data_IF_988125082895
#
_entry.id   IF_988125082895
#
_cell.length_a   1.000
_cell.length_b   1.000
_cell.length_c   1.000
_cell.angle_alpha   90.00
_cell.angle_beta   90.00
_cell.angle_gamma   90.00
#
_symmetry.space_group_name_H-M   'P 1'
#
loop_
_entity.id
_entity.type
_entity.pdbx_description
1 polymer ?
#
# COMPACT_ATOMS: atom_id res chain seq x y z
N UNK A 1 -7.64 -8.46 6.41
CA UNK A 1 -6.37 -9.16 6.06
C UNK A 1 -5.73 -7.94 6.98
N UNK A 2 -6.13 -6.44 6.96
CA UNK A 2 -5.43 -5.04 7.79
C UNK A 2 -5.14 -5.24 8.84
N UNK A 3 -6.59 -5.67 9.26
CA UNK A 3 -7.61 -5.53 10.71
C UNK A 3 -7.06 -7.08 11.74
N UNK A 4 -6.65 -8.04 11.19
CA UNK A 4 -6.43 -9.31 11.53
C UNK A 4 -4.78 -8.95 11.54
N UNK A 5 -3.95 -8.00 10.84
CA UNK A 5 -2.56 -8.02 10.67
C UNK A 5 -2.06 -7.17 12.25
N UNK A 6 -3.20 -6.04 12.16
CA UNK A 6 -3.32 -5.23 12.99
C UNK A 6 -3.59 -6.02 14.74
N UNK A 7 -4.05 -6.82 15.21
CA UNK A 7 -4.47 -8.19 16.05
C UNK A 7 -3.32 -8.82 16.74
N UNK A 8 -2.84 -9.38 15.42
CA UNK A 8 -1.13 -10.23 15.13
C UNK A 8 -0.18 -8.97 15.78
N UNK A 9 -0.19 -7.85 15.40
CA UNK A 9 0.69 -6.93 16.09
C UNK A 9 0.62 -6.48 17.05
N UNK A 10 -0.59 -6.33 17.90
CA UNK A 10 -1.03 -6.24 19.31
C UNK A 10 -0.91 -7.37 20.28
N UNK A 11 -1.15 -8.26 19.37
CA UNK A 11 -0.78 -9.93 20.16
C UNK A 11 0.48 -10.06 20.33
N UNK A 12 1.96 -10.26 19.73
CA UNK A 12 2.74 -9.95 19.66
C UNK A 12 3.84 -9.43 20.16
N UNK A 13 2.91 -7.99 21.25
CA UNK A 13 3.73 -6.55 21.19
C UNK A 13 4.29 -5.66 19.79
N UNK A 14 4.16 -5.82 18.97
CA UNK A 14 4.86 -4.93 18.00
C UNK A 14 4.21 -3.29 18.25
N UNK A 15 2.75 -3.71 18.26
CA UNK A 15 2.71 -2.13 18.26
C UNK A 15 1.99 -2.13 19.78
N UNK A 16 2.67 -0.95 20.40
CA UNK A 16 2.05 -0.29 21.84
C UNK A 16 0.91 -0.28 21.84
N UNK A 17 0.31 -0.54 22.79
CA UNK A 17 -1.23 0.01 23.09
C UNK A 17 -1.35 0.47 24.69
N UNK A 18 -1.34 1.66 24.78
CA UNK A 18 -1.35 2.73 26.07
C UNK A 18 -2.78 1.72 26.75
N UNK A 19 -3.42 2.02 26.09
CA UNK A 19 -5.06 1.50 27.12
C UNK A 19 -5.09 0.36 27.22
N UNK A 20 -4.80 -0.22 28.55
CA UNK A 20 -4.71 -1.65 29.10
C UNK A 20 -6.39 -2.40 28.45
N UNK A 21 -7.36 -1.96 28.70
CA UNK A 21 -8.67 -2.27 28.38
C UNK A 21 -8.54 -2.94 27.11
N UNK A 22 -8.09 -1.64 26.17
CA UNK A 22 -8.16 -1.95 24.51
C UNK A 22 -7.09 -2.89 24.40
N UNK A 23 -5.69 -3.17 25.22
CA UNK A 23 -5.00 -4.17 24.90
C UNK A 23 -5.78 -5.84 25.25
N UNK A 24 -5.96 -5.95 26.31
CA UNK A 24 -6.80 -7.28 26.91
C UNK A 24 -7.66 -7.67 25.43
N UNK A 25 -8.54 -6.78 25.06
CA UNK A 25 -9.59 -7.05 24.33
C UNK A 25 -8.98 -7.41 22.67
N UNK A 26 -8.14 -6.28 22.51
CA UNK A 26 -7.57 -7.11 21.27
C UNK A 26 -6.81 -8.35 20.73
N UNK A 27 -5.72 -8.82 22.38
CA UNK A 27 -5.55 -9.71 22.26
C UNK A 27 -6.58 -10.91 22.24
N UNK A 28 -7.19 -11.28 23.07
CA UNK A 28 -8.76 -11.99 23.61
C UNK A 28 -9.18 -11.98 22.12
N UNK A 29 -9.70 -11.15 21.29
CA UNK A 29 -10.01 -11.11 19.78
C UNK A 29 -9.01 -11.88 19.04
N UNK A 30 -7.75 -11.49 19.13
CA UNK A 30 -6.54 -12.30 18.38
C UNK A 30 -6.64 -13.95 18.61
N UNK A 31 -6.42 -14.13 20.18
CA UNK A 31 -6.75 -15.76 20.26
C UNK A 31 -8.45 -16.12 19.87
N UNK A 32 -9.47 -15.60 20.02
CA UNK A 32 -10.39 -16.06 19.55
C UNK A 32 -10.51 -16.38 17.87
N UNK A 33 -9.83 -15.37 17.28
CA UNK A 33 -10.02 -15.89 15.53
C UNK A 33 -9.53 -16.60 15.37
N UNK A 34 -8.39 -17.20 16.27
CA UNK A 34 -7.43 -18.28 16.16
C UNK A 34 -7.66 -19.71 16.31
N UNK A 35 -9.22 -19.65 17.30
CA UNK A 35 -9.51 -20.41 18.19
C UNK A 35 -9.01 -21.14 19.09
N UNK A 36 -8.62 -19.81 20.42
CA UNK A 36 -8.14 -20.30 20.81
C UNK A 36 -6.18 -21.11 21.29
N UNK A 37 -5.97 -20.88 19.85
CA UNK A 37 -4.66 -21.62 19.47
C UNK A 37 -3.68 -20.96 18.64
N UNK A 38 -3.50 -19.57 18.47
CA UNK A 38 -2.76 -18.42 18.14
C UNK A 38 -1.41 -19.14 17.64
N UNK A 39 -0.78 -18.80 16.51
CA UNK A 39 0.64 -19.31 16.09
C UNK A 39 1.61 -18.92 17.36
N UNK A 40 2.80 -19.72 17.18
CA UNK A 40 3.88 -19.58 18.15
C UNK A 40 4.63 -18.30 17.45
N UNK A 41 4.68 -17.48 16.54
CA UNK A 41 5.89 -16.60 15.75
C UNK A 41 4.26 -15.54 15.03
N UNK A 42 4.83 -14.24 15.01
CA UNK A 42 3.82 -13.34 13.86
C UNK A 42 4.26 -13.94 12.96
N UNK A 43 3.74 -13.57 11.61
CA UNK A 43 3.35 -13.79 10.68
C UNK A 43 4.41 -12.68 9.63
N UNK A 44 4.83 -12.24 8.54
CA UNK A 44 5.32 -11.23 7.81
C UNK A 44 4.21 -10.73 6.85
N UNK A 45 3.63 -9.59 7.55
CA UNK A 45 2.36 -8.73 7.30
C UNK A 45 2.55 -7.93 5.92
N UNK A 46 2.43 -8.25 4.60
CA UNK A 46 2.20 -7.90 3.75
C UNK A 46 0.76 -7.00 3.51
N UNK A 47 0.83 -5.52 2.96
CA UNK A 47 -0.19 -5.39 2.48
C UNK A 47 -1.05 -5.71 1.62
N UNK A 48 -2.23 -6.58 1.69
CA UNK A 48 -2.95 -7.75 0.47
C UNK A 48 -3.23 -6.76 -0.49
N UNK A 49 -3.59 -5.37 -0.35
CA UNK A 49 -4.11 -4.55 -1.53
C UNK A 49 -3.15 -4.27 -2.26
N UNK A 50 -1.53 -4.12 -1.88
CA UNK A 50 -0.39 -3.96 -2.53
C UNK A 50 -0.17 -5.49 -3.57
N UNK A 51 -0.19 -6.67 -2.93
CA UNK A 51 -0.39 -7.75 -3.62
C UNK A 51 -1.50 -7.56 -4.90
N UNK A 52 -2.64 -7.40 -4.37
CA UNK A 52 -3.43 -7.40 -5.24
C UNK A 52 -3.27 -6.93 -6.32
N UNK A 53 -2.31 -5.63 -6.55
CA UNK A 53 -2.10 -4.28 -7.35
C UNK A 53 -0.96 -4.52 -8.12
N UNK A 54 -0.32 -5.18 -7.46
CA UNK A 54 1.02 -6.09 -8.19
C UNK A 54 0.63 -7.30 -9.06
N UNK A 55 -0.61 -8.25 -8.35
CA UNK A 55 -1.03 -9.39 -8.85
C UNK A 55 -1.43 -8.79 -10.26
N UNK A 56 -2.42 -7.92 -10.44
CA UNK A 56 -2.66 -7.42 -11.62
C UNK A 56 -1.49 -7.28 -12.56
N UNK A 57 -0.69 -6.15 -12.68
CA UNK A 57 0.66 -5.92 -13.19
C UNK A 57 1.23 -6.94 -13.80
N UNK A 58 1.60 -8.12 -12.71
CA UNK A 58 2.11 -8.92 -12.94
C UNK A 58 1.64 -10.80 -13.30
N UNK A 59 0.77 -10.73 -14.69
CA UNK A 59 0.34 -11.93 -14.83
C UNK A 59 1.06 -13.38 -15.07
N UNK A 60 2.11 -13.12 -15.57
CA UNK A 60 3.10 -14.47 -15.80
C UNK A 60 4.72 -14.04 -14.42
N UNK A 61 5.13 -15.34 -14.35
CA UNK A 61 6.04 -15.82 -13.59
C UNK A 61 5.70 -14.85 -11.96
N UNK A 62 4.30 -14.94 -11.71
CA UNK A 62 3.58 -13.71 -10.18
C UNK A 62 4.02 -14.20 -9.42
N UNK A 63 4.51 -15.08 -8.98
CA UNK A 63 5.42 -15.43 -7.79
C UNK A 63 6.50 -14.71 -7.58
N UNK A 64 7.84 -15.11 -8.28
CA UNK A 64 8.85 -14.90 -8.27
C UNK A 64 9.01 -13.37 -8.43
N UNK A 65 8.04 -12.87 -9.69
CA UNK A 65 8.08 -10.87 -9.76
C UNK A 65 7.83 -10.45 -8.95
N UNK A 66 6.47 -10.54 -8.19
CA UNK A 66 6.25 -9.94 -7.04
C UNK A 66 7.19 -10.35 -5.65
N UNK A 67 7.30 -11.17 -5.48
CA UNK A 67 8.57 -11.59 -4.35
C UNK A 67 9.38 -10.86 -4.23
N UNK A 68 10.08 -10.23 -5.75
CA UNK A 68 11.40 -9.49 -6.14
C UNK A 68 10.96 -8.42 -5.71
N UNK A 69 10.02 -7.83 -6.45
CA UNK A 69 9.23 -7.00 -6.06
C UNK A 69 8.77 -6.20 -4.77
N UNK A 70 8.90 -6.68 -3.67
CA UNK A 70 8.35 -6.43 -2.11
C UNK A 70 9.84 -6.17 -1.49
N UNK A 71 10.74 -7.20 -1.95
CA UNK A 71 11.76 -7.43 -1.57
C UNK A 71 12.79 -5.52 -1.71
N UNK A 72 12.50 -5.27 -3.53
CA UNK A 72 13.14 -4.18 -3.92
C UNK A 72 11.92 -2.57 -2.97
N UNK A 73 11.44 -2.82 -3.05
CA UNK A 73 10.49 -1.97 -2.32
C UNK A 73 10.87 -1.46 -1.11
N UNK A 74 11.52 -2.99 0.07
CA UNK A 74 11.61 -3.19 1.25
C UNK A 74 10.78 -3.33 2.39
N UNK A 75 9.74 -3.38 1.38
CA UNK A 75 8.20 -4.17 2.14
C UNK A 75 8.59 -5.50 3.06
N UNK A 76 9.28 -6.58 2.80
CA UNK A 76 9.89 -7.58 3.33
C UNK A 76 11.55 -7.51 3.21
N UNK A 77 12.28 -9.02 3.85
CA UNK A 77 13.56 -9.08 3.65
C UNK A 77 13.58 -10.09 2.90
N UNK A 78 12.90 -10.95 3.07
CA UNK A 78 12.62 -12.68 1.94
C UNK A 78 11.58 -13.02 1.94
N UNK A 79 11.53 -13.34 1.18
CA UNK A 79 10.11 -14.24 0.60
C UNK A 79 10.00 -15.78 1.76
N UNK A 80 8.86 -16.20 2.38
CA UNK A 80 8.28 -17.08 2.61
C UNK A 80 7.09 -18.00 2.58
N UNK A 81 6.67 -19.23 2.75
CA UNK A 81 5.59 -19.78 2.40
C UNK A 81 4.25 -19.13 2.45
N UNK A 82 4.20 -18.34 3.91
CA UNK A 82 3.40 -17.43 3.96
C UNK A 82 2.99 -16.32 3.12
N UNK A 83 4.02 -15.64 2.48
CA UNK A 83 3.84 -14.69 1.22
C UNK A 83 3.65 -15.14 0.19
N UNK A 84 4.22 -16.52 0.22
CA UNK A 84 4.06 -17.24 -0.95
C UNK A 84 2.26 -17.30 -1.29
N UNK A 85 1.51 -17.64 -0.42
CA UNK A 85 0.45 -18.30 -0.50
C UNK A 85 -0.80 -16.94 -0.40
N UNK A 86 -0.26 -15.80 0.49
CA UNK A 86 -0.98 -14.54 -0.01
C UNK A 86 -0.82 -14.04 -1.39
N UNK A 87 0.54 -14.08 -2.38
CA UNK A 87 0.90 -13.99 -3.19
C UNK A 87 -0.42 -14.79 -4.39
N UNK A 88 -0.44 -16.37 -4.45
CA UNK A 88 -1.16 -16.98 -4.64
C UNK A 88 -2.49 -16.51 -4.62
N UNK A 89 -3.39 -16.34 -3.62
CA UNK A 89 -4.56 -15.56 -3.14
C UNK A 89 -5.17 -14.38 -4.18
N UNK A 90 -3.90 -13.68 -3.81
CA UNK A 90 -3.94 -12.08 -4.30
C UNK A 90 -3.91 -12.36 -5.68
N UNK A 91 -3.61 -12.95 -6.60
CA UNK A 91 -3.48 -13.52 -7.97
C UNK A 91 -5.00 -14.29 -8.52
N UNK A 92 -5.84 -15.10 -7.31
CA UNK A 92 -6.69 -15.48 -7.41
C UNK A 92 -8.11 -14.27 -7.96
N UNK A 93 -7.56 -13.78 -6.95
CA UNK A 93 -8.72 -12.17 -6.61
C UNK A 93 -8.30 -11.55 -8.01
N UNK A 94 -7.32 -11.28 -8.22
CA UNK A 94 -7.49 -10.36 -9.21
C UNK A 94 -7.91 -10.76 -10.63
N UNK A 95 -7.43 -11.97 -10.98
CA UNK A 95 -7.58 -12.63 -11.91
C UNK A 95 -9.85 -12.55 -11.79
N UNK A 96 -10.18 -13.30 -11.24
CA UNK A 96 -11.57 -13.25 -10.56
C UNK A 96 -12.52 -11.82 -10.63
N UNK A 97 -11.69 -10.56 -10.44
CA UNK A 97 -12.11 -9.29 -10.16
C UNK A 97 -10.76 -8.52 -11.10
N UNK A 98 -11.48 -8.29 -12.32
CA UNK A 98 -10.78 -6.65 -12.46
C UNK A 98 -10.74 -5.56 -12.28
N UNK A 99 -12.13 -5.09 -12.10
CA UNK A 99 -12.14 -3.91 -11.46
C UNK A 99 -11.94 -4.16 -9.90
N UNK A 100 -10.91 -3.85 -9.21
CA UNK A 100 -11.36 -3.31 -7.50
C UNK A 100 -11.42 -2.20 -7.65
N UNK A 101 -12.68 -1.30 -7.11
CA UNK A 101 -13.22 -0.64 -6.64
C UNK A 101 -12.65 0.02 -5.46
N UNK A 102 -11.56 0.67 -5.67
CA UNK A 102 -10.88 1.85 -4.46
C UNK A 102 -12.44 2.10 -3.76
N UNK A 103 -12.36 1.76 -2.59
CA UNK A 103 -12.80 2.70 -1.94
C UNK A 103 -12.97 3.76 -1.86
N UNK A 104 -13.92 4.89 -2.22
CA UNK A 104 -13.44 6.04 -2.36
C UNK A 104 -13.13 6.87 -0.99
N UNK A 105 -12.29 6.76 -0.29
CA UNK A 105 -11.34 7.54 0.69
C UNK A 105 -12.01 8.46 0.84
N UNK A 106 -13.25 9.00 1.36
CA UNK A 106 -13.59 10.39 2.16
C UNK A 106 -12.49 11.14 3.09
N UNK A 107 -11.10 11.23 1.95
CA UNK A 107 -9.89 12.49 2.91
C UNK A 107 -10.49 13.56 2.26
N UNK A 108 -9.74 14.64 3.16
CA UNK A 108 -10.14 16.09 2.45
C UNK A 108 -9.09 16.25 1.76
N UNK A 109 -8.72 17.26 0.57
CA UNK A 109 -7.38 17.37 0.01
C UNK A 109 -7.86 19.05 0.14
N UNK A 110 -6.44 19.61 0.81
CA UNK A 110 -6.76 20.88 -0.06
C UNK A 110 -6.18 21.82 -0.67
N UNK A 111 -6.65 23.31 -1.22
CA UNK A 111 -6.25 23.45 -2.91
C UNK A 111 -4.68 23.48 -2.73
N UNK A 112 -4.00 23.18 -1.38
CA UNK A 112 -2.55 23.60 -1.94
C UNK A 112 -1.73 21.70 -2.55
N UNK A 113 -2.56 21.08 -1.81
CA UNK A 113 -3.07 19.72 -2.20
C UNK A 113 -2.97 19.14 -3.42
N UNK A 114 -4.03 20.02 -4.07
CA UNK A 114 -4.86 19.69 -5.27
C UNK A 114 -4.15 20.02 -6.41
N UNK A 115 -3.03 21.37 -6.03
CA UNK A 115 -2.13 22.29 -7.03
C UNK A 115 -0.85 21.32 -6.99
N UNK A 116 -0.46 20.87 -6.19
CA UNK A 116 0.46 19.82 -6.28
C UNK A 116 -0.05 18.64 -6.86
N UNK A 117 -1.04 17.70 -6.72
CA UNK A 117 -1.65 16.97 -7.63
C UNK A 117 -1.53 16.99 -9.16
N UNK A 118 -1.83 18.03 -9.44
CA UNK A 118 -2.17 18.68 -11.21
C UNK A 118 -0.77 18.70 -11.89
N UNK A 119 -0.04 19.10 -10.94
CA UNK A 119 1.69 19.57 -11.51
C UNK A 119 2.01 17.77 -11.39
N UNK A 120 1.76 17.24 -10.69
CA UNK A 120 2.40 15.57 -10.62
C UNK A 120 1.64 15.39 -11.58
N UNK A 121 0.10 15.30 -11.82
CA UNK A 121 -0.18 14.45 -13.00
C UNK A 121 0.10 15.15 -14.52
N UNK A 122 0.31 16.41 -14.90
CA UNK A 122 1.32 16.68 -15.73
C UNK A 122 2.41 15.84 -15.93
N UNK A 123 3.14 15.88 -15.08
CA UNK A 123 3.95 15.24 -15.26
C UNK A 123 4.17 14.22 -15.88
N UNK A 124 3.17 13.13 -14.98
CA UNK A 124 3.26 11.62 -15.03
C UNK A 124 2.74 11.24 -16.67
N UNK A 125 1.65 12.16 -17.08
CA UNK A 125 1.19 12.03 -18.07
C UNK A 125 2.08 12.48 -19.71
N UNK A 126 3.02 13.04 -19.70
CA UNK A 126 4.22 12.82 -20.50
C UNK A 126 4.99 11.84 -20.57
N UNK A 127 5.71 11.43 -21.61
CA UNK A 127 6.24 10.21 -22.00
C UNK A 127 7.82 10.59 -21.87
N UNK A 128 8.28 11.72 -21.39
CA UNK A 128 9.09 11.99 -20.48
C UNK A 128 10.01 10.51 -19.40
N UNK A 129 11.23 10.38 -19.52
CA UNK A 129 11.79 9.91 -18.71
C UNK A 129 12.35 10.48 -17.76
N UNK A 130 11.44 9.81 -16.51
CA UNK A 130 11.69 10.80 -15.28
C UNK A 130 13.24 9.87 -14.26
N UNK A 131 13.58 10.55 -14.29
CA UNK A 131 14.75 9.59 -13.76
C UNK A 131 14.70 9.16 -12.54
N UNK A 132 14.27 10.41 -11.17
CA UNK A 132 13.66 9.80 -9.73
C UNK A 132 12.66 10.52 -9.71
N UNK A 133 11.66 9.97 -10.48
CA UNK A 133 9.78 9.83 -9.70
C UNK A 133 9.81 10.10 -8.22
N UNK A 134 10.43 9.69 -6.97
CA UNK A 134 10.70 9.91 -6.09
C UNK A 134 10.90 10.96 -5.57
N UNK A 135 11.93 11.63 -5.91
CA UNK A 135 12.55 12.97 -5.73
C UNK A 135 11.75 14.48 -6.35
N UNK A 136 11.12 13.97 -7.46
CA UNK A 136 9.91 14.80 -7.90
C UNK A 136 8.60 14.91 -7.22
N UNK A 137 8.23 14.16 -6.66
CA UNK A 137 7.23 14.05 -6.04
C UNK A 137 7.00 14.78 -4.86
N UNK A 138 8.34 14.82 -4.29
CA UNK A 138 9.24 15.06 -2.58
C UNK A 138 9.02 16.70 -2.96
N UNK A 139 9.42 16.91 -4.32
CA UNK A 139 9.63 18.97 -4.98
C UNK A 139 8.57 19.40 -5.11
N UNK A 140 7.78 18.33 -5.63
CA UNK A 140 6.41 19.00 -5.95
C UNK A 140 5.88 19.66 -4.35
N UNK A 141 6.19 18.52 -3.90
CA UNK A 141 5.44 18.95 -1.96
C UNK A 141 5.74 20.19 -1.92
N UNK A 142 7.01 20.23 -1.79
CA UNK A 142 7.50 21.28 -1.17
C UNK A 142 7.39 22.67 -1.79
N UNK A 143 7.17 22.64 -3.19
CA UNK A 143 7.06 23.47 -3.77
C UNK A 143 5.58 24.41 -3.52
N UNK A 144 4.89 23.53 -3.41
CA UNK A 144 3.20 24.19 -3.12
C UNK A 144 3.07 23.83 -1.56
N UNK A 145 3.90 23.94 -1.11
CA UNK A 145 4.25 24.18 0.86
C UNK A 145 3.60 23.43 1.34
N UNK A 146 3.18 22.09 0.46
CA UNK A 146 2.62 20.89 1.30
C UNK A 146 3.70 19.94 1.84
N UNK A 147 3.42 19.19 2.75
CA UNK A 147 4.09 18.76 3.59
C UNK A 147 4.80 17.29 2.94
N UNK A 148 5.73 16.81 2.55
CA UNK A 148 5.89 15.70 1.71
C UNK A 148 5.07 14.80 2.27
N UNK A 149 5.45 14.02 4.13
CA UNK A 149 5.24 13.49 4.32
C UNK A 149 3.15 13.29 3.92
N UNK A 150 2.62 14.28 3.96
CA UNK A 150 0.96 14.38 4.11
C UNK A 150 1.13 14.34 2.23
N UNK A 151 1.96 14.72 1.44
CA UNK A 151 1.19 14.30 0.60
C UNK A 151 1.82 13.11 -0.14
N UNK A 152 2.30 12.26 0.31
CA UNK A 152 2.76 10.69 0.13
C UNK A 152 1.33 10.09 0.90
N UNK A 153 1.02 10.49 1.85
CA UNK A 153 -0.37 10.03 2.68
C UNK A 153 -1.28 9.87 1.48
N UNK A 154 -1.51 11.18 0.65
CA UNK A 154 -2.29 11.46 0.20
C UNK A 154 -2.53 10.49 -1.28
N UNK A 155 -1.30 10.10 -1.93
CA UNK A 155 -0.86 9.39 -3.35
C UNK A 155 -1.17 7.94 -2.76
N UNK A 156 -1.11 7.59 -1.30
CA UNK A 156 -0.83 6.00 -0.79
C UNK A 156 -3.09 5.93 -0.74
N UNK A 157 -3.57 7.07 -0.52
CA UNK A 157 -4.96 7.02 -0.12
C UNK A 157 -5.90 6.76 -1.75
N UNK A 158 -5.06 7.14 -2.83
CA UNK A 158 -5.03 7.41 -4.14
C UNK A 158 -5.29 5.86 -4.71
N UNK A 159 -4.11 5.57 -4.56
CA UNK A 159 -3.49 3.94 -5.56
C UNK A 159 -3.90 3.08 -4.42
N UNK A 160 -3.77 2.75 -3.30
CA UNK A 160 -3.71 1.77 -2.19
C UNK A 160 -4.83 1.99 -1.05
N UNK A 161 -5.94 3.10 -1.11
CA UNK A 161 -6.49 3.71 0.28
C UNK A 161 -5.96 3.42 1.77
N UNK A 162 -4.82 3.39 1.50
CA UNK A 162 -3.98 3.18 2.84
C UNK A 162 -2.87 4.06 2.83
N UNK A 163 -2.65 5.02 4.27
CA UNK A 163 -1.90 5.89 4.76
C UNK A 163 -0.54 5.91 4.97
N UNK A 164 0.25 4.67 4.16
CA UNK A 164 1.17 3.98 4.24
C UNK A 164 1.50 2.72 2.99
N UNK A 165 2.56 3.22 2.73
CA UNK A 165 3.09 2.15 1.09
C UNK A 165 4.55 1.70 0.81
N UNK A 166 4.97 0.73 0.03
CA UNK A 166 6.36 1.09 -0.52
C UNK A 166 6.32 2.67 -1.34
N UNK A 167 8.13 2.38 -1.19
CA UNK A 167 8.46 3.43 -1.82
C UNK A 167 7.96 3.76 -3.57
N UNK A 168 7.12 4.61 -3.47
CA UNK A 168 5.98 5.63 -4.48
C UNK A 168 6.35 5.25 -5.95
N UNK A 169 7.31 6.57 -5.92
CA UNK A 169 7.95 6.62 -7.07
C UNK A 169 8.20 5.31 -7.99
N UNK A 170 9.01 4.19 -7.68
CA UNK A 170 9.24 2.90 -7.99
C UNK A 170 7.76 2.24 -8.67
N UNK A 171 7.10 2.11 -7.63
CA UNK A 171 5.79 1.65 -7.44
C UNK A 171 4.72 2.52 -8.22
N UNK A 172 4.75 3.74 -8.67
CA UNK A 172 3.78 4.25 -9.56
C UNK A 172 4.42 4.02 -11.49
N UNK A 173 6.02 3.81 -11.03
CA UNK A 173 6.06 3.03 -12.45
C UNK A 173 6.02 1.78 -12.92
N UNK A 174 6.05 1.11 -11.91
CA UNK A 174 5.16 -0.07 -12.10
C UNK A 174 3.93 -0.45 -12.33
N UNK A 175 2.94 0.24 -11.93
CA UNK A 175 1.67 0.12 -11.78
C UNK A 175 1.14 0.81 -13.72
N UNK A 176 2.35 2.25 -14.09
CA UNK A 176 2.50 2.74 -15.00
C UNK A 176 1.45 4.15 -15.01
N UNK A 177 2.67 5.25 -15.27
CA UNK A 177 2.41 6.73 -14.87
C UNK A 177 1.00 7.30 -15.15
N UNK A 178 0.75 6.85 -16.69
CA UNK A 178 -0.61 7.92 -17.40
C UNK A 178 -1.57 6.74 -16.32
N UNK A 179 -1.78 5.38 -15.83
CA UNK A 179 -2.91 5.04 -15.39
C UNK A 179 -2.65 6.14 -14.22
N UNK A 180 -1.76 6.02 -13.25
CA UNK A 180 -1.41 6.62 -12.20
C UNK A 180 -2.38 8.31 -12.24
N UNK A 181 -2.11 8.78 -13.20
CA UNK A 181 -2.40 10.37 -13.59
C UNK A 181 -4.32 10.25 -13.50
N UNK A 182 -4.56 9.39 -14.40
CA UNK A 182 -5.65 9.13 -14.48
C UNK A 182 -6.60 8.82 -13.30
N UNK A 183 -6.01 7.86 -12.11
CA UNK A 183 -6.48 7.57 -11.25
C UNK A 183 -6.80 9.21 -9.82
N UNK A 184 -5.18 9.94 -10.23
CA UNK A 184 -5.42 11.09 -9.72
C UNK A 184 -6.25 12.30 -10.24
N UNK A 185 -7.04 12.42 -11.55
CA UNK A 185 -7.55 13.49 -11.70
C UNK A 185 -8.68 12.81 -11.25
N UNK A 186 -9.12 11.69 -10.41
CA UNK A 186 -10.86 11.63 -10.15
C UNK A 186 -11.20 12.07 -9.01
N UNK A 187 -9.67 13.19 -8.10
CA UNK A 187 -10.16 13.71 -7.07
C UNK A 187 -9.91 15.44 -7.22
N UNK A 188 -9.58 15.75 -8.64
CA UNK A 188 -9.05 17.11 -8.57
C UNK A 188 -10.40 17.98 -9.09
#
# INVERSE_FOLDING_TARGET
MDEYNELENIYFGKTKVDNEAKLVKSKGLYEYVNLLNPPKNSSTHVSYRLLIELCKIFKDNRLERIASKLIDYGTIKETNSNVEDLIKLAGNYSDDFEETKIPGTKFTIDDSAKDALRQLTDILSKDDKIEDLQNSIYTIAKENQVQPRDFFRILYQIILSTDRGPKIGPFIEDIGKKKVAEDIKKYL
#
